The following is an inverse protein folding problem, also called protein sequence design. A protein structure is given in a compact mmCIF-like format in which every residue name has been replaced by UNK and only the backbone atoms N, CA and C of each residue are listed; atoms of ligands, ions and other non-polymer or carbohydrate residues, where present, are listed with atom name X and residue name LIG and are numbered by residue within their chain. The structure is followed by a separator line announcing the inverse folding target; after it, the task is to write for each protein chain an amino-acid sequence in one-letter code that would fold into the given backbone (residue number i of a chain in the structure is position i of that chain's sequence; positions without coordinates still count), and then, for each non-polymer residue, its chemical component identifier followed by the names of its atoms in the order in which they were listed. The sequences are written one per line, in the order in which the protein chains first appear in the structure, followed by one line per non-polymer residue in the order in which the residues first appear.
data_IF_884041676555
#
_entry.id   IF_884041676555
#
_cell.length_a   1.000
_cell.length_b   1.000
_cell.length_c   1.000
_cell.angle_alpha   90.00
_cell.angle_beta   90.00
_cell.angle_gamma   90.00
#
_symmetry.space_group_name_H-M   'P 1'
#
loop_
_entity.id
_entity.type
_entity.pdbx_description
1 polymer ?
#
# COMPACT_ATOMS: atom_id res chain seq x y z
N UNK A 1 -7.21 -12.15 19.49
CA UNK A 1 -8.72 -12.46 18.68
C UNK A 1 -8.40 -12.05 17.45
N UNK A 2 -8.16 -12.41 16.38
CA UNK A 2 -8.30 -11.88 15.12
C UNK A 2 -9.48 -11.84 14.44
N UNK A 3 -9.64 -10.67 14.32
CA UNK A 3 -11.04 -10.22 13.55
C UNK A 3 -11.18 -11.08 12.22
N UNK A 4 -11.85 -11.95 11.54
CA UNK A 4 -12.22 -12.28 10.72
C UNK A 4 -12.60 -11.84 9.54
N UNK A 5 -12.67 -10.43 9.45
CA UNK A 5 -13.01 -9.42 8.53
C UNK A 5 -11.66 -8.60 7.85
N UNK A 6 -10.70 -8.72 7.60
CA UNK A 6 -9.71 -7.50 7.65
C UNK A 6 -9.60 -8.46 5.28
N UNK A 7 -10.05 -7.56 5.01
CA UNK A 7 -9.77 -7.79 3.37
C UNK A 7 -8.71 -6.46 3.11
N UNK A 8 -7.85 -7.75 3.33
CA UNK A 8 -6.26 -6.95 2.51
C UNK A 8 -6.23 -6.49 0.76
N UNK A 9 -6.25 -5.63 0.13
CA UNK A 9 -5.98 -6.00 -0.76
C UNK A 9 -4.29 -5.43 -1.50
N UNK A 10 -4.06 -6.27 -1.40
CA UNK A 10 -2.27 -6.16 -1.31
C UNK A 10 -1.78 -6.00 -3.16
N UNK A 11 -3.25 -7.12 -3.50
CA UNK A 11 -2.86 -6.93 -4.85
C UNK A 11 -2.74 -5.94 -6.17
N UNK A 12 -3.66 -5.08 -5.41
CA UNK A 12 -3.84 -4.58 -7.19
C UNK A 12 -3.42 -2.95 -6.17
N UNK A 13 -2.50 -2.94 -5.33
CA UNK A 13 -1.96 -1.56 -4.87
C UNK A 13 -0.38 -1.83 -5.03
N UNK A 14 0.56 -3.58 -5.42
CA UNK A 14 1.41 -3.35 -5.82
C UNK A 14 1.88 -3.09 -7.00
N UNK A 15 0.74 -2.58 -7.75
CA UNK A 15 1.29 -2.36 -9.17
C UNK A 15 1.76 -1.44 -9.86
N UNK A 16 1.23 -0.02 -9.85
CA UNK A 16 1.03 1.34 -9.83
C UNK A 16 0.03 1.95 -8.47
N UNK A 17 0.78 3.44 -8.14
CA UNK A 17 -0.29 3.98 -7.75
C UNK A 17 -1.54 4.57 -8.99
N UNK A 18 -1.57 4.88 -10.02
CA UNK A 18 -2.44 4.60 -10.92
C UNK A 18 -3.88 3.52 -11.21
N UNK A 19 -2.77 1.94 -10.76
CA UNK A 19 -3.59 1.28 -10.98
C UNK A 19 -4.67 1.13 -9.90
N UNK A 20 -4.03 1.38 -8.32
CA UNK A 20 -4.96 1.44 -7.55
C UNK A 20 -5.73 2.33 -7.48
N UNK A 21 -5.37 3.74 -7.76
CA UNK A 21 -6.43 4.90 -7.93
C UNK A 21 -7.77 4.02 -8.77
N UNK A 22 -7.24 3.93 -9.88
CA UNK A 22 -8.61 3.19 -10.68
C UNK A 22 -9.31 2.33 -9.98
N UNK A 23 -8.63 1.47 -9.20
CA UNK A 23 -9.46 0.52 -8.54
C UNK A 23 -10.38 0.90 -7.68
N UNK A 24 -10.03 1.84 -7.22
CA UNK A 24 -10.50 2.62 -5.72
C UNK A 24 -11.81 3.67 -6.50
N UNK A 25 -11.54 4.05 -8.00
CA UNK A 25 -12.77 4.66 -7.91
C UNK A 25 -13.75 3.53 -8.68
N UNK A 26 -13.57 2.71 -9.08
CA UNK A 26 -14.76 1.48 -9.20
C UNK A 26 -15.91 1.42 -8.50
N UNK A 27 -16.72 1.07 -9.25
CA UNK A 27 -18.23 0.51 -8.17
C UNK A 27 -18.14 -0.24 -6.76
N UNK A 28 -16.76 -1.31 -7.25
CA UNK A 28 -16.37 -2.29 -6.21
C UNK A 28 -15.43 -1.31 -5.02
N UNK A 29 -14.49 -0.47 -5.46
CA UNK A 29 -13.58 0.29 -4.69
C UNK A 29 -14.38 1.36 -3.61
N UNK A 30 -15.64 2.37 -4.60
CA UNK A 30 -16.10 3.28 -3.58
C UNK A 30 -16.59 2.03 -2.59
N UNK A 31 -17.49 1.19 -2.45
CA UNK A 31 -17.92 0.75 -1.99
C UNK A 31 -17.07 -0.04 0.07
N UNK A 32 -15.58 0.52 -0.70
CA UNK A 32 -14.95 -0.42 0.41
C UNK A 32 -14.69 0.95 1.28
N UNK A 33 -15.06 2.16 0.84
CA UNK A 33 -14.94 3.33 1.17
C UNK A 33 -15.57 3.56 2.93
N UNK A 34 -16.71 2.65 2.98
CA UNK A 34 -17.36 2.65 4.00
C UNK A 34 -17.35 1.41 5.02
N UNK A 35 -16.21 0.77 4.74
CA UNK A 35 -15.72 -0.35 5.31
C UNK A 35 -14.79 -0.07 6.39
N UNK A 36 -15.05 -0.38 7.65
CA UNK A 36 -14.24 0.11 9.01
C UNK A 36 -13.08 -0.95 8.79
N UNK A 37 -13.25 -2.03 8.58
CA UNK A 37 -12.43 -3.57 8.72
C UNK A 37 -11.26 -2.93 7.17
N UNK A 38 -11.39 -2.42 5.94
CA UNK A 38 -10.46 -1.85 4.76
C UNK A 38 -9.29 -1.24 5.00
N UNK A 39 -7.97 -1.80 4.71
CA UNK A 39 -6.95 -0.72 5.27
C UNK A 39 -6.34 -1.09 3.84
N UNK A 40 -5.79 0.12 3.50
CA UNK A 40 -4.81 0.40 2.51
C UNK A 40 -3.46 0.24 3.31
N UNK A 41 -2.43 -0.68 2.11
CA UNK A 41 -1.65 -1.03 3.00
C UNK A 41 -0.33 -0.86 1.95
N UNK A 42 1.03 -0.17 1.93
CA UNK A 42 1.31 0.37 0.89
C UNK A 42 3.44 0.86 1.29
N UNK A 43 3.95 0.16 0.23
CA UNK A 43 5.70 0.92 0.64
C UNK A 43 5.87 2.29 0.48
N UNK A 44 6.65 2.94 1.17
CA UNK A 44 7.00 4.10 0.49
C UNK A 44 7.55 4.35 -0.90
N UNK A 45 8.78 3.71 -1.47
CA UNK A 45 9.45 2.99 -1.94
C UNK A 45 8.84 1.95 -2.85
N UNK A 46 8.58 2.08 -4.50
CA UNK A 46 8.57 1.29 -5.26
C UNK A 46 8.73 1.97 -6.68
N UNK A 47 10.01 0.62 -7.02
CA UNK A 47 10.82 1.10 -8.28
C UNK A 47 10.29 0.92 -9.39
N UNK A 48 9.29 0.68 -9.55
CA UNK A 48 8.11 0.89 -10.70
C UNK A 48 7.17 1.91 -10.93
N UNK A 49 7.52 2.85 -9.96
CA UNK A 49 7.03 4.29 -10.05
C UNK A 49 8.32 5.16 -10.24
N UNK A 50 7.64 6.33 -10.76
CA UNK A 50 8.61 7.94 -10.77
C UNK A 50 7.78 8.88 -10.59
N UNK A 51 8.32 9.70 -9.30
CA UNK A 51 9.50 9.25 -8.44
C UNK A 51 9.65 7.95 -7.75
N UNK A 52 10.13 7.01 -7.42
CA UNK A 52 10.14 5.77 -6.73
C UNK A 52 9.84 5.59 -5.14
N UNK A 53 10.87 7.21 -5.07
CA UNK A 53 11.06 7.41 -3.19
C UNK A 53 9.82 7.87 -2.54
N UNK A 54 8.67 8.00 -2.85
CA UNK A 54 7.70 8.66 -2.32
C UNK A 54 6.27 7.90 -2.74
N UNK A 55 6.26 7.15 -3.53
CA UNK A 55 5.25 6.28 -4.35
C UNK A 55 4.11 5.97 -3.17
N UNK A 56 4.13 5.68 -2.09
CA UNK A 56 3.31 4.95 -0.62
C UNK A 56 2.63 6.74 -0.70
N UNK A 57 3.52 7.39 -0.23
CA UNK A 57 2.97 8.92 0.04
C UNK A 57 2.12 9.83 -1.01
N UNK A 58 2.17 9.20 -2.33
CA UNK A 58 1.55 10.06 -3.56
C UNK A 58 0.09 9.06 -3.86
N UNK A 59 0.32 7.57 -3.34
CA UNK A 59 -0.92 6.80 -3.24
C UNK A 59 -1.98 7.25 -2.35
N UNK A 60 -1.42 7.25 -0.68
CA UNK A 60 -2.25 7.88 0.18
C UNK A 60 -2.98 9.69 -0.08
N UNK A 61 -1.95 10.32 -0.83
CA UNK A 61 -2.91 11.55 -1.04
C UNK A 61 -3.77 11.47 -1.97
N UNK A 62 -3.76 10.22 -2.59
CA UNK A 62 -4.80 10.41 -4.05
C UNK A 62 -5.79 9.55 -3.08
N UNK A 63 -5.82 8.50 -2.73
CA UNK A 63 -6.56 7.87 -1.63
C UNK A 63 -8.04 8.97 -0.93
N UNK A 64 -6.62 9.77 0.17
CA UNK A 64 -7.78 10.49 0.80
C UNK A 64 -8.35 12.10 -0.35
N UNK A 65 -7.78 11.82 -1.37
CA UNK A 65 -8.51 12.95 -1.85
C UNK A 65 -10.04 12.56 -3.66
N UNK A 66 -9.92 11.33 -2.66
CA UNK A 66 -10.92 10.20 -3.21
C UNK A 66 -12.10 10.08 -2.32
N UNK A 67 -11.93 10.68 -0.71
CA UNK A 67 -12.82 10.70 0.12
C UNK A 67 -12.52 9.43 1.15
N UNK A 68 -11.60 9.01 0.75
CA UNK A 68 -11.17 7.31 1.88
C UNK A 68 -11.07 7.53 2.95
N UNK A 69 -11.88 7.44 4.34
CA UNK A 69 -11.14 7.72 5.76
C UNK A 69 -10.67 6.39 6.43
N UNK A 70 -10.43 4.96 5.73
CA UNK A 70 -9.92 4.32 6.04
C UNK A 70 -8.38 4.54 6.32
N UNK A 71 -7.98 3.45 7.38
CA UNK A 71 -6.37 3.24 8.14
C UNK A 71 -5.39 3.13 6.84
N UNK A 72 -4.66 3.50 6.78
CA UNK A 72 -3.50 3.57 5.80
C UNK A 72 -1.97 3.43 6.89
N UNK A 73 -1.64 2.23 6.48
CA UNK A 73 -0.33 1.80 6.63
C UNK A 73 0.89 2.07 5.56
N UNK A 74 2.24 3.50 5.97
CA UNK A 74 3.17 2.93 4.91
C UNK A 74 4.12 2.38 5.33
N UNK A 75 4.71 1.25 4.78
CA UNK A 75 6.12 0.48 4.86
C UNK A 75 7.13 1.66 5.04
N UNK A 76 7.91 2.08 5.43
CA UNK A 76 9.57 2.84 5.12
C UNK A 76 10.78 2.60 5.04
N UNK A 77 10.59 1.16 5.16
CA UNK A 77 11.34 0.04 4.83
C UNK A 77 12.20 0.08 3.77
N UNK A 78 13.92 0.26 3.50
CA UNK A 78 14.06 -0.20 2.96
C UNK A 78 14.76 -2.00 2.48
N UNK A 79 13.59 -2.34 1.83
CA UNK A 79 13.60 -3.87 1.61
C UNK A 79 15.03 -4.20 1.07
N UNK A 80 15.55 -3.38 -0.19
CA UNK A 80 17.11 -3.84 -0.51
C UNK A 80 18.19 -3.74 0.29
N UNK A 81 17.85 -2.45 1.30
CA UNK A 81 19.12 -2.77 2.38
C UNK A 81 18.48 -3.84 3.69
N UNK A 82 17.45 -4.31 3.82
CA UNK A 82 17.50 -4.83 4.87
C UNK A 82 17.90 -6.44 4.64
N UNK A 83 17.71 -6.66 3.59
CA UNK A 83 17.94 -8.11 2.35
C UNK A 83 19.54 -8.33 2.54
N UNK A 84 20.03 -6.95 2.11
CA UNK A 84 21.54 -6.75 2.37
C UNK A 84 22.32 -7.18 3.61
N UNK A 85 21.61 -6.63 4.42
CA UNK A 85 21.60 -6.85 5.67
C UNK A 85 21.71 -8.45 6.10
N UNK A 86 20.42 -8.83 5.75
CA UNK A 86 20.04 -10.45 6.44
C UNK A 86 21.58 -10.88 5.41
N UNK A 87 21.02 -11.08 4.24
CA UNK A 87 21.82 -11.88 3.32
C UNK A 87 23.47 -11.74 4.22
N UNK A 88 24.23 -10.65 4.65
CA UNK A 88 25.62 -10.51 5.44
C UNK A 88 25.76 -11.30 6.85
N UNK A 89 24.16 -11.25 7.35
CA UNK A 89 24.33 -11.82 8.48
C UNK A 89 24.46 -13.78 8.46
N UNK A 90 23.80 -14.00 7.42
CA UNK A 90 23.81 -15.57 7.09
C UNK A 90 24.98 -16.00 6.37
N UNK A 91 25.88 -15.69 5.60
CA UNK A 91 26.78 -15.69 5.13
C UNK A 91 27.90 -15.83 6.32
N UNK A 92 27.96 -15.71 6.99
CA UNK A 92 28.95 -16.30 8.00
C UNK A 92 28.58 -17.64 8.89
#
# INVERSE_FOLDING_TARGET
SYSKDVVYLKHAIYVNTNTAVAFLRSPLGERLKYQDAFRIVTDMNRLNENPSDNAGARLIKAVRELGFNNHCLIFTGDYEHSERQVKKLVSV
#
